data_IF_890863806122
#
_entry.id   IF_890863806122
#
_cell.length_a   1.000
_cell.length_b   1.000
_cell.length_c   1.000
_cell.angle_alpha   90.00
_cell.angle_beta   90.00
_cell.angle_gamma   90.00
#
_symmetry.space_group_name_H-M   'P 1'
#
loop_
_entity.id
_entity.type
_entity.pdbx_description
1 polymer ?
#
# COMPACT_ATOMS: atom_id res chain seq x y z
N UNK A 1 10.10 22.81 -15.90
CA UNK A 1 10.13 21.61 -15.21
C UNK A 1 8.33 21.33 -14.89
N UNK A 2 7.52 20.54 -15.81
CA UNK A 2 6.09 19.87 -15.10
C UNK A 2 5.45 20.78 -13.74
N UNK A 3 5.21 21.44 -13.57
CA UNK A 3 4.49 21.10 -12.42
C UNK A 3 3.51 19.92 -11.61
N UNK A 4 4.32 19.40 -10.33
CA UNK A 4 3.97 18.31 -10.15
C UNK A 4 2.26 18.29 -9.97
N UNK A 5 1.58 17.32 -10.13
CA UNK A 5 -0.15 16.80 -9.89
C UNK A 5 -0.45 16.01 -8.54
N UNK A 6 -1.19 17.33 -8.46
CA UNK A 6 -1.81 17.06 -7.03
C UNK A 6 -3.36 15.79 -6.64
N UNK A 7 -3.00 14.39 -6.32
CA UNK A 7 -3.69 13.53 -5.74
C UNK A 7 -4.27 13.48 -4.61
N UNK A 8 -5.21 13.27 -3.87
CA UNK A 8 -5.98 12.88 -2.82
C UNK A 8 -6.99 11.91 -2.70
N UNK A 9 -6.03 10.83 -1.61
CA UNK A 9 -7.35 9.80 -0.84
C UNK A 9 -7.82 10.18 -0.03
N UNK A 10 -8.80 9.54 0.82
CA UNK A 10 -9.11 9.39 1.86
C UNK A 10 -9.74 8.06 3.07
N UNK A 11 -8.42 7.90 4.02
CA UNK A 11 -8.98 7.13 4.99
C UNK A 11 -10.27 6.71 5.77
N UNK A 12 -10.78 8.20 6.00
CA UNK A 12 -11.49 7.98 6.75
C UNK A 12 -12.96 6.96 6.18
N UNK A 13 -12.82 6.65 4.59
CA UNK A 13 -13.81 5.88 3.73
C UNK A 13 -13.14 3.92 3.81
N UNK A 14 -12.40 3.70 4.51
CA UNK A 14 -11.65 2.46 4.32
C UNK A 14 -11.18 1.75 5.79
N UNK A 15 -11.25 0.20 5.72
CA UNK A 15 -10.44 -0.04 7.30
C UNK A 15 -9.41 -1.38 6.64
N UNK A 16 -9.64 -1.62 5.83
CA UNK A 16 -8.66 -2.79 5.29
C UNK A 16 -7.55 -2.42 3.85
N UNK A 17 -6.89 -2.96 3.85
CA UNK A 17 -5.85 -3.15 2.52
C UNK A 17 -6.70 -2.89 1.47
N UNK A 18 -7.76 -4.00 0.98
CA UNK A 18 -8.53 -3.96 -0.09
C UNK A 18 -8.86 -2.29 -0.15
N UNK A 19 -9.73 -1.71 1.04
CA UNK A 19 -10.48 -0.58 0.55
C UNK A 19 -8.80 0.41 0.35
N UNK A 20 -8.08 0.41 0.86
CA UNK A 20 -6.60 1.21 0.56
C UNK A 20 -6.70 1.50 -0.78
N UNK A 21 -6.94 0.05 -1.89
CA UNK A 21 -6.19 0.23 -3.15
C UNK A 21 -7.60 0.89 -3.63
N UNK A 22 -8.96 0.24 -3.32
CA UNK A 22 -10.00 0.86 -3.92
C UNK A 22 -9.88 2.25 -4.17
N UNK A 23 -9.58 3.13 -3.04
CA UNK A 23 -9.56 4.63 -2.60
C UNK A 23 -8.50 4.99 -3.82
N UNK A 24 -7.33 4.48 -3.12
CA UNK A 24 -6.20 4.77 -4.23
C UNK A 24 -6.53 5.00 -5.33
N UNK A 25 -6.11 3.62 -5.85
CA UNK A 25 -6.74 3.76 -7.54
C UNK A 25 -8.24 4.28 -8.38
N UNK A 26 -8.75 4.39 -7.59
CA UNK A 26 -10.05 5.63 -7.59
C UNK A 26 -9.76 7.16 -8.13
N UNK A 27 -7.88 7.64 -7.59
CA UNK A 27 -7.38 8.90 -7.91
C UNK A 27 -6.49 9.02 -8.82
N UNK A 28 -6.26 7.74 -9.50
CA UNK A 28 -4.77 7.50 -10.32
C UNK A 28 -5.79 7.11 -11.83
N UNK A 29 -5.07 8.53 -12.71
CA UNK A 29 -5.29 8.35 -13.98
C UNK A 29 -4.90 7.00 -14.38
N UNK A 30 -5.48 6.20 -14.83
CA UNK A 30 -5.27 4.79 -15.02
C UNK A 30 -5.50 4.76 -16.61
N UNK A 31 -5.14 3.83 -17.42
CA UNK A 31 -5.44 3.75 -18.91
C UNK A 31 -7.13 3.07 -19.23
N UNK A 32 -8.14 3.79 -19.71
CA UNK A 32 -9.36 2.81 -19.39
C UNK A 32 -9.47 1.52 -19.44
N UNK A 33 -8.78 0.81 -19.62
CA UNK A 33 -8.29 -1.25 -19.98
C UNK A 33 -7.67 -1.63 -18.53
N UNK A 34 -7.03 -0.73 -18.52
CA UNK A 34 -5.67 -1.18 -16.83
C UNK A 34 -6.53 -0.90 -15.63
N UNK A 35 -6.86 -2.28 -14.66
CA UNK A 35 -7.23 -2.43 -13.58
C UNK A 35 -6.10 -3.23 -13.09
N UNK A 36 -5.24 -2.79 -12.05
CA UNK A 36 -3.88 -3.24 -11.08
C UNK A 36 -5.00 -4.01 -10.29
N UNK A 37 -3.84 -5.18 -9.80
CA UNK A 37 -4.73 -5.91 -8.59
C UNK A 37 -4.27 -5.40 -7.81
N UNK A 38 -5.10 -5.73 -6.50
CA UNK A 38 -5.25 -5.40 -4.82
C UNK A 38 -4.08 -6.22 -4.41
N UNK A 39 -2.63 -6.17 -4.73
CA UNK A 39 -1.74 -6.77 -4.09
C UNK A 39 -0.59 -5.61 -4.13
N UNK A 40 0.66 -5.94 -3.05
CA UNK A 40 1.74 -5.03 -3.24
C UNK A 40 2.50 -4.97 -4.26
N UNK A 41 3.16 -6.23 -5.05
CA UNK A 41 3.42 -6.34 -6.41
C UNK A 41 2.93 -5.39 -7.29
N UNK A 42 1.60 -5.31 -7.77
CA UNK A 42 0.89 -4.53 -8.05
C UNK A 42 0.92 -2.89 -8.02
N UNK A 43 1.27 -2.56 -7.01
CA UNK A 43 1.38 -1.37 -6.41
C UNK A 43 2.62 -0.95 -6.55
N UNK A 44 3.15 -1.49 -6.44
CA UNK A 44 4.75 -1.40 -6.65
C UNK A 44 4.70 -0.86 -8.24
N UNK A 45 4.28 -1.92 -9.08
CA UNK A 45 4.33 -1.94 -10.64
C UNK A 45 3.72 -0.30 -11.10
N UNK A 46 2.34 0.18 -10.33
CA UNK A 46 1.61 1.56 -10.69
C UNK A 46 2.54 2.60 -9.81
N UNK A 47 3.08 2.39 -9.17
CA UNK A 47 3.75 3.74 -8.92
C UNK A 47 5.40 3.44 -9.61
N UNK A 48 6.29 2.54 -10.56
CA UNK A 48 6.94 2.70 -11.28
C UNK A 48 6.89 2.63 -12.31
N UNK A 49 5.49 2.92 -12.71
CA UNK A 49 4.66 2.82 -14.19
C UNK A 49 3.90 3.80 -14.38
N UNK A 50 3.31 4.38 -15.06
CA UNK A 50 3.15 5.92 -15.41
C UNK A 50 2.72 6.98 -14.33
N UNK A 51 1.68 6.88 -13.50
CA UNK A 51 1.65 7.89 -12.58
C UNK A 51 3.18 8.01 -11.88
N UNK A 52 4.49 7.22 -11.25
CA UNK A 52 5.41 7.47 -10.47
C UNK A 52 6.63 8.03 -11.65
N UNK A 53 6.09 7.95 -13.17
CA UNK A 53 7.21 8.42 -13.83
C UNK A 53 7.40 10.13 -14.20
N UNK A 54 6.31 11.07 -13.25
CA UNK A 54 6.34 11.98 -13.12
C UNK A 54 6.02 12.95 -12.31
N UNK A 55 6.36 13.77 -11.98
CA UNK A 55 6.26 14.58 -10.40
C UNK A 55 5.19 14.48 -9.97
N UNK A 56 4.29 13.97 -8.72
CA UNK A 56 3.57 13.93 -8.44
C UNK A 56 3.67 14.33 -6.59
N UNK A 57 2.26 14.59 -6.66
CA UNK A 57 2.15 14.70 -4.92
C UNK A 57 0.77 14.18 -4.38
N UNK A 58 0.98 13.00 -3.59
CA UNK A 58 -0.09 11.92 -3.19
C UNK A 58 -0.47 12.62 -1.65
N UNK A 59 -1.42 12.93 -1.10
CA UNK A 59 -2.30 13.45 -0.19
C UNK A 59 -3.27 12.12 1.09
N UNK A 60 -2.51 11.76 1.27
CA UNK A 60 -3.29 10.51 2.06
C UNK A 60 -3.79 10.82 3.62
N UNK A 61 -5.39 11.83 3.23
CA UNK A 61 -5.93 12.15 4.28
C UNK A 61 -6.34 11.17 5.44
N UNK A 62 -6.66 11.83 6.42
CA UNK A 62 -6.79 11.09 7.54
C UNK A 62 -5.86 9.43 8.04
N UNK A 63 -4.72 9.83 7.44
CA UNK A 63 -3.52 8.51 7.13
C UNK A 63 -3.45 8.14 8.90
N UNK A 64 -3.53 8.73 9.86
CA UNK A 64 -3.44 8.12 11.42
C UNK A 64 -4.67 6.56 11.65
N UNK A 65 -5.41 6.90 11.32
CA UNK A 65 -6.80 6.31 10.77
C UNK A 65 -5.76 4.82 10.11
N UNK A 66 -5.84 4.83 8.95
CA UNK A 66 -5.08 3.88 8.20
C UNK A 66 -3.76 3.29 8.96
N UNK A 67 -3.37 4.25 9.92
CA UNK A 67 -1.60 3.61 10.73
C UNK A 67 -2.86 2.04 11.93
N UNK A 68 -3.77 2.68 12.15
CA UNK A 68 -4.65 1.95 13.35
C UNK A 68 -5.14 0.90 12.55
N UNK A 69 -5.99 0.73 11.33
CA UNK A 69 -6.35 -0.11 10.21
C UNK A 69 -5.71 -1.02 9.70
N UNK A 70 -4.14 -0.45 9.30
CA UNK A 70 -3.47 -1.24 8.75
C UNK A 70 -2.17 -2.07 9.72
N UNK A 71 -2.45 -1.81 10.79
CA UNK A 71 -1.56 -2.31 12.23
C UNK A 71 -1.00 -3.44 11.93
N UNK A 72 -0.90 -3.78 13.32
CA UNK A 72 -0.14 -5.41 14.08
C UNK A 72 -1.27 -6.46 13.66
N UNK A 73 -2.33 -6.53 13.59
CA UNK A 73 -3.79 -7.09 13.84
C UNK A 73 -3.99 -7.63 11.69
N UNK A 74 -4.07 -6.81 11.18
CA UNK A 74 -4.09 -7.05 9.47
C UNK A 74 -3.24 -7.34 9.31
N UNK A 75 -1.79 -6.75 9.82
CA UNK A 75 -0.57 -7.28 8.99
C UNK A 75 -0.32 -8.60 9.31
N UNK A 76 -0.81 -9.13 10.85
CA UNK A 76 -1.18 -10.39 11.03
C UNK A 76 -1.53 -11.66 9.88
N UNK A 77 -2.83 -10.92 9.86
CA UNK A 77 -4.00 -11.81 9.20
C UNK A 77 -3.56 -11.87 7.70
N UNK A 78 -2.88 -10.79 6.84
CA UNK A 78 -2.55 -10.90 5.75
C UNK A 78 -1.56 -11.39 5.90
N UNK A 79 -0.60 -11.95 6.36
CA UNK A 79 0.30 -13.52 6.20
C UNK A 79 -0.28 -14.66 6.42
N UNK A 80 -1.52 -14.57 7.74
CA UNK A 80 -1.85 -16.02 7.73
C UNK A 80 -3.04 -16.10 6.94
N UNK A 81 -3.75 -15.65 6.10
CA UNK A 81 -4.32 -15.94 4.97
C UNK A 81 -3.24 -16.50 3.66
N UNK A 82 -2.07 -15.98 3.59
CA UNK A 82 -1.24 -16.70 2.63
C UNK A 82 -0.33 -18.24 3.26
N UNK A 83 -0.41 -18.35 4.48
CA UNK A 83 -0.43 -19.67 4.77
C UNK A 83 -1.76 -20.28 4.84
N UNK A 84 -2.47 -20.29 5.25
CA UNK A 84 -3.74 -20.84 5.27
C UNK A 84 -3.99 -20.89 3.65
N UNK A 85 -4.05 -20.55 2.53
CA UNK A 85 -4.08 -20.60 1.33
C UNK A 85 -3.18 -21.61 0.70
N UNK A 86 -2.01 -21.21 1.24
CA UNK A 86 -0.56 -22.79 0.46
C UNK A 86 -0.35 -21.86 -0.58
N UNK A 87 -0.14 -23.10 -1.15
CA UNK A 87 0.52 -22.57 -2.90
C UNK A 87 -0.45 -21.76 -3.49
N UNK A 88 0.48 -20.52 -4.45
CA UNK A 88 1.63 -20.28 -4.52
C UNK A 88 2.36 -19.74 -3.67
N UNK A 89 1.58 -19.56 -2.36
CA UNK A 89 2.48 -18.46 -1.26
C UNK A 89 3.80 -19.14 -0.73
N UNK A 90 4.84 -18.48 -0.49
CA UNK A 90 5.93 -18.96 0.47
C UNK A 90 5.26 -19.09 1.89
N UNK A 91 4.59 -19.81 2.59
CA UNK A 91 4.08 -20.65 3.78
C UNK A 91 5.26 -19.84 4.84
N UNK A 92 6.46 -20.67 4.65
CA UNK A 92 7.66 -20.30 5.47
C UNK A 92 8.38 -18.57 5.39
N UNK A 93 8.38 -18.14 4.65
CA UNK A 93 8.52 -16.42 4.50
C UNK A 93 7.58 -15.56 5.35
N UNK A 94 5.71 -16.46 4.68
CA UNK A 94 4.90 -15.49 6.00
C UNK A 94 5.13 -16.55 7.00
N UNK A 95 5.25 -16.91 7.77
CA UNK A 95 5.78 -17.35 9.13
C UNK A 95 7.02 -16.42 9.71
N UNK A 96 8.12 -16.36 8.76
CA UNK A 96 9.03 -15.42 9.37
C UNK A 96 8.70 -13.76 9.37
N UNK A 97 7.71 -13.27 8.55
CA UNK A 97 7.07 -12.38 8.85
C UNK A 97 5.86 -11.64 10.08
N UNK A 98 5.02 -12.88 10.03
CA UNK A 98 4.39 -13.15 11.80
C UNK A 98 5.55 -12.92 12.78
N UNK A 99 6.01 -13.99 12.59
CA UNK A 99 7.22 -13.84 13.73
C UNK A 99 7.81 -12.01 13.86
N UNK A 100 8.55 -11.87 13.13
CA UNK A 100 9.03 -10.53 13.06
C UNK A 100 8.13 -9.27 13.24
N UNK A 101 7.23 -9.74 12.95
CA UNK A 101 5.92 -8.79 13.86
C UNK A 101 5.74 -8.72 14.88
N UNK A 102 5.17 -9.89 15.61
CA UNK A 102 4.98 -10.34 16.68
C UNK A 102 6.38 -9.97 18.02
N UNK A 103 7.88 -9.94 17.28
CA UNK A 103 8.77 -9.30 18.02
C UNK A 103 8.86 -8.08 18.10
N UNK A 104 8.19 -7.42 17.51
CA UNK A 104 8.52 -5.79 17.42
C UNK A 104 9.42 -5.51 16.54
N UNK A 105 9.96 -6.20 15.04
CA UNK A 105 11.35 -6.23 14.50
C UNK A 105 10.27 -6.31 13.08
N UNK A 106 9.25 -6.39 12.87
CA UNK A 106 8.63 -6.60 11.55
C UNK A 106 8.09 -5.01 11.20
N UNK A 107 7.58 -5.19 10.05
CA UNK A 107 6.68 -3.64 9.82
C UNK A 107 4.92 -4.26 9.52
N UNK A 108 4.23 -3.51 9.97
CA UNK A 108 3.00 -3.29 9.40
C UNK A 108 2.83 -2.96 8.26
N UNK A 109 1.11 -3.54 7.86
CA UNK A 109 0.99 -3.16 6.46
C UNK A 109 0.84 -1.66 5.88
N UNK A 110 1.17 -0.61 7.02
CA UNK A 110 0.70 0.56 6.91
C UNK A 110 2.26 1.07 6.61
N UNK A 111 3.51 0.56 7.43
CA UNK A 111 4.96 1.07 7.08
C UNK A 111 5.32 0.55 5.59
N UNK A 112 4.56 -1.04 5.39
CA UNK A 112 5.43 -1.37 4.10
C UNK A 112 5.28 -0.40 3.28
N UNK A 113 3.78 -0.06 2.93
CA UNK A 113 2.78 1.25 2.39
C UNK A 113 4.03 2.21 1.90
N UNK A 114 4.16 3.19 2.82
CA UNK A 114 5.03 3.81 3.20
C UNK A 114 6.48 4.13 2.64
N UNK A 115 6.80 2.24 2.93
CA UNK A 115 8.10 2.19 2.36
C UNK A 115 8.39 2.45 0.85
N UNK A 116 7.15 1.79 0.48
CA UNK A 116 7.10 1.35 -0.91
C UNK A 116 6.77 2.79 -1.83
N UNK A 117 6.09 4.13 -1.11
CA UNK A 117 6.11 5.73 -1.74
C UNK A 117 7.58 6.04 -1.21
N UNK A 118 8.47 5.75 -0.69
CA UNK A 118 9.30 6.45 -0.43
C UNK A 118 10.53 5.91 -1.44
N UNK A 119 10.46 4.71 -1.68
CA UNK A 119 11.43 4.48 -2.95
C UNK A 119 10.83 5.26 -4.30
N UNK A 120 10.19 6.00 -4.28
CA UNK A 120 9.75 6.26 -5.48
C UNK A 120 9.89 7.92 -5.55
N UNK A 121 11.16 8.41 -5.88
CA UNK A 121 11.72 9.63 -6.12
C UNK A 121 11.07 11.12 -6.61
N UNK A 122 9.96 10.69 -7.31
CA UNK A 122 8.93 11.12 -8.11
C UNK A 122 7.58 11.96 -7.31
N UNK A 123 7.33 10.66 -6.38
CA UNK A 123 6.12 10.82 -5.64
C UNK A 123 6.68 11.29 -4.40
N UNK A 124 6.25 12.80 -3.53
CA UNK A 124 6.01 13.22 -2.72
C UNK A 124 4.44 12.99 -1.99
N UNK A 125 4.43 11.68 -0.80
CA UNK A 125 3.97 11.32 -0.19
C UNK A 125 3.28 12.77 1.16
N UNK A 126 2.67 12.82 1.27
CA UNK A 126 1.89 13.84 2.17
C UNK A 126 0.66 13.12 2.95
N UNK A 127 1.33 12.69 4.37
CA UNK A 127 0.19 12.60 5.09
C UNK A 127 -1.04 13.48 6.16
N UNK A 128 -1.73 13.05 6.14
CA UNK A 128 -2.69 14.44 6.57
C UNK A 128 -4.03 13.51 7.40
#
# INVERSE_FOLDING_TARGET
>A
MQKPKVYKFNAARFDTLTGFYTALYRVIPFLPDYKPAYNLDALHDVLYSGFGKHPVVLIWKHAHKSRQDLGIQTTRDFYQTKIDIGKPYNIQWANKKINALENGKGETLFEILLDLFSDHKNIKLILN
#
